data_IF_101996004748
#
_entry.id   IF_101996004748
#
_cell.length_a   1.000
_cell.length_b   1.000
_cell.length_c   1.000
_cell.angle_alpha   90.00
_cell.angle_beta   90.00
_cell.angle_gamma   90.00
#
_symmetry.space_group_name_H-M   'P 1'
#
loop_
_entity.id
_entity.type
_entity.pdbx_description
1 polymer ?
#
# COMPACT_ATOMS: atom_id res chain seq x y z
N UNK A 1 32.59 -42.60 -54.91
CA UNK A 1 31.29 -43.32 -54.79
C UNK A 1 30.97 -43.09 -53.05
N UNK A 2 30.20 -42.21 -52.58
CA UNK A 2 29.36 -41.94 -51.98
C UNK A 2 29.83 -42.56 -50.25
N UNK A 3 29.52 -41.29 -49.63
CA UNK A 3 28.46 -41.53 -48.50
C UNK A 3 28.40 -40.33 -47.65
N UNK A 4 27.28 -39.44 -48.33
CA UNK A 4 26.88 -38.24 -47.41
C UNK A 4 25.44 -38.70 -47.02
N UNK A 5 25.70 -39.12 -45.55
CA UNK A 5 24.44 -39.30 -44.72
C UNK A 5 23.71 -38.33 -43.57
N UNK A 6 22.80 -37.55 -44.30
CA UNK A 6 22.12 -37.10 -43.31
C UNK A 6 22.17 -36.50 -41.61
N UNK A 7 22.85 -35.72 -40.91
CA UNK A 7 22.17 -34.69 -39.76
C UNK A 7 21.30 -33.81 -40.38
N UNK A 8 20.59 -33.76 -40.36
CA UNK A 8 18.97 -32.40 -40.38
C UNK A 8 17.89 -32.47 -39.32
N UNK A 9 18.01 -33.59 -38.63
CA UNK A 9 17.14 -33.21 -37.74
C UNK A 9 16.73 -32.88 -36.85
N UNK A 10 18.21 -32.85 -36.07
CA UNK A 10 18.35 -32.61 -34.55
C UNK A 10 18.33 -31.00 -34.49
N UNK A 11 18.57 -30.11 -35.31
CA UNK A 11 18.55 -28.71 -35.01
C UNK A 11 17.14 -27.87 -35.10
N UNK A 12 16.19 -28.46 -35.35
CA UNK A 12 14.75 -28.14 -36.10
C UNK A 12 14.18 -28.34 -34.74
N UNK A 13 14.27 -29.68 -33.73
CA UNK A 13 13.74 -30.11 -32.32
C UNK A 13 14.04 -29.00 -31.44
N UNK A 14 15.62 -28.68 -31.08
CA UNK A 14 15.60 -27.81 -30.18
C UNK A 14 14.97 -26.06 -30.27
N UNK A 15 14.79 -25.81 -30.87
CA UNK A 15 14.15 -24.65 -31.80
C UNK A 15 12.75 -24.78 -31.43
N UNK A 16 11.65 -25.89 -31.34
CA UNK A 16 10.57 -25.68 -31.05
C UNK A 16 9.93 -26.18 -29.36
N UNK A 17 11.42 -26.18 -28.94
CA UNK A 17 11.42 -26.76 -27.25
C UNK A 17 11.38 -25.03 -26.47
N UNK A 18 11.91 -24.05 -27.01
CA UNK A 18 12.23 -22.98 -26.32
C UNK A 18 11.02 -21.88 -26.32
N UNK A 19 9.98 -22.19 -27.17
CA UNK A 19 9.18 -21.66 -27.10
C UNK A 19 7.97 -22.19 -26.16
N UNK A 20 8.30 -22.93 -25.15
CA UNK A 20 6.37 -23.38 -24.48
C UNK A 20 7.16 -23.50 -23.31
N UNK A 21 7.41 -22.28 -22.74
CA UNK A 21 8.40 -22.03 -21.15
C UNK A 21 7.61 -20.32 -21.47
N UNK A 22 6.85 -20.07 -21.49
CA UNK A 22 6.50 -18.70 -20.92
C UNK A 22 4.98 -19.19 -19.99
N UNK A 23 5.89 -19.34 -18.74
CA UNK A 23 4.77 -19.74 -17.49
C UNK A 23 4.06 -18.29 -17.40
N UNK A 24 2.93 -18.17 -17.99
CA UNK A 24 2.00 -17.39 -18.10
C UNK A 24 1.37 -17.31 -16.63
N UNK A 25 1.38 -16.15 -15.45
CA UNK A 25 0.90 -16.42 -14.23
C UNK A 25 -0.54 -16.75 -14.56
N UNK A 26 -1.57 -17.41 -13.48
CA UNK A 26 -2.76 -17.88 -14.00
C UNK A 26 -3.43 -16.05 -12.85
N UNK A 27 -4.28 -15.57 -13.29
CA UNK A 27 -4.98 -14.64 -12.88
C UNK A 27 -6.07 -15.98 -12.40
N UNK A 28 -6.43 -15.57 -10.81
CA UNK A 28 -7.78 -16.38 -10.44
C UNK A 28 -8.72 -15.23 -9.85
N UNK A 29 -9.75 -15.13 -9.84
CA UNK A 29 -10.50 -14.40 -9.72
C UNK A 29 -11.02 -14.70 -8.06
N UNK A 30 -10.82 -13.34 -7.48
CA UNK A 30 -11.57 -13.67 -6.03
C UNK A 30 -12.90 -13.40 -5.78
N UNK A 31 -13.35 -12.49 -6.50
CA UNK A 31 -14.83 -12.60 -6.38
C UNK A 31 -15.52 -11.46 -7.21
N UNK A 32 -16.66 -11.62 -7.83
CA UNK A 32 -17.47 -10.48 -8.52
C UNK A 32 -18.92 -10.20 -8.00
N UNK A 33 -18.35 -10.54 -6.18
CA UNK A 33 -19.89 -10.05 -5.77
C UNK A 33 -19.74 -8.61 -5.08
N UNK A 34 -20.36 -7.65 -5.18
CA UNK A 34 -20.54 -6.48 -4.04
C UNK A 34 -19.72 -5.82 -4.65
N UNK A 35 -19.51 -5.26 -5.64
CA UNK A 35 -17.99 -4.44 -6.18
C UNK A 35 -17.32 -4.47 -5.64
N UNK A 36 -16.42 -5.25 -5.34
CA UNK A 36 -15.04 -4.84 -4.46
C UNK A 36 -13.88 -4.01 -5.26
N UNK A 37 -14.03 -3.10 -4.44
CA UNK A 37 -12.37 -2.58 -4.80
C UNK A 37 -11.35 -2.01 -3.94
N UNK A 38 -10.45 -1.28 -4.28
CA UNK A 38 -8.77 -0.89 -3.02
C UNK A 38 -8.81 -1.85 -2.26
N UNK A 39 -8.18 -2.75 -2.74
CA UNK A 39 -7.90 -4.65 -2.34
C UNK A 39 -6.89 -4.37 -1.58
N UNK A 40 -6.35 -4.98 -0.59
CA UNK A 40 -5.56 -5.24 0.57
C UNK A 40 -5.12 -6.74 0.90
N UNK A 41 -4.07 -7.37 0.32
CA UNK A 41 -3.51 -8.58 0.59
C UNK A 41 -2.88 -8.71 1.72
N UNK A 42 -2.91 -9.89 2.39
CA UNK A 42 -1.58 -10.42 3.65
C UNK A 42 -1.21 -12.39 3.10
N UNK A 43 -0.36 -12.81 3.45
CA UNK A 43 0.42 -13.83 3.55
C UNK A 43 0.10 -14.46 4.81
N UNK A 44 -0.44 -15.30 5.16
CA UNK A 44 0.46 -16.08 6.75
C UNK A 44 1.92 -16.11 6.79
N UNK A 45 2.71 -15.68 7.48
CA UNK A 45 4.35 -16.26 7.69
C UNK A 45 4.05 -17.18 8.26
N UNK A 46 3.30 -18.26 8.69
CA UNK A 46 3.43 -19.43 9.22
C UNK A 46 3.02 -21.04 8.73
N UNK A 47 1.97 -20.11 7.52
CA UNK A 47 1.29 -20.77 6.44
C UNK A 47 0.94 -20.10 5.10
N UNK A 48 1.82 -20.34 4.01
CA UNK A 48 1.95 -19.56 3.20
C UNK A 48 0.06 -20.02 2.02
N UNK A 49 -0.22 -20.87 2.42
CA UNK A 49 -1.43 -21.68 2.16
C UNK A 49 -2.72 -20.38 2.32
N UNK A 50 -2.47 -20.21 3.70
CA UNK A 50 -3.59 -18.99 4.28
C UNK A 50 -3.40 -17.52 3.71
N UNK A 51 -4.19 -16.97 2.78
CA UNK A 51 -4.12 -15.66 2.54
C UNK A 51 -5.26 -14.70 2.81
N UNK A 52 -5.72 -13.87 2.92
CA UNK A 52 -6.30 -12.70 3.81
C UNK A 52 -6.19 -11.30 2.45
N UNK A 53 -7.44 -10.84 2.09
CA UNK A 53 -8.28 -10.03 1.00
C UNK A 53 -8.78 -9.22 1.92
N UNK A 54 -8.66 -8.34 1.99
CA UNK A 54 -9.87 -7.20 2.38
C UNK A 54 -10.01 -6.65 1.51
N UNK A 55 -11.71 -5.34 1.13
CA UNK A 55 -11.61 -4.89 0.11
C UNK A 55 -13.12 -4.02 0.41
N UNK A 56 -13.15 -3.21 0.02
CA UNK A 56 -14.30 -1.82 0.14
C UNK A 56 -15.80 -2.37 -0.54
N UNK A 57 -16.38 -2.45 0.80
CA UNK A 57 -16.64 -1.54 1.82
C UNK A 57 -16.70 -2.31 3.20
N UNK A 58 -16.45 -3.62 2.97
CA UNK A 58 -16.68 -4.74 4.12
C UNK A 58 -16.37 -6.03 4.09
N UNK A 59 -15.63 -6.21 2.75
CA UNK A 59 -15.66 -7.49 1.96
C UNK A 59 -14.28 -7.88 2.76
N UNK A 60 -14.30 -9.09 2.90
CA UNK A 60 -13.06 -10.16 3.43
C UNK A 60 -13.38 -11.34 2.60
N UNK A 61 -12.24 -11.89 2.03
CA UNK A 61 -11.92 -13.29 1.68
C UNK A 61 -11.19 -13.57 2.27
N UNK A 62 -10.57 -15.59 2.40
CA UNK A 62 -9.61 -16.13 2.96
C UNK A 62 -9.37 -17.28 1.87
N UNK A 63 -8.55 -17.51 1.86
CA UNK A 63 -7.92 -18.76 0.94
C UNK A 63 -7.02 -19.71 2.28
N UNK A 64 -7.13 -20.92 1.77
CA UNK A 64 -6.76 -21.85 2.63
C UNK A 64 -5.45 -22.50 1.90
N UNK A 65 -5.69 -22.43 0.52
CA UNK A 65 -4.89 -23.38 -0.40
C UNK A 65 -3.39 -22.74 -1.55
N UNK A 66 -3.46 -21.54 -1.05
CA UNK A 66 -2.17 -20.51 -1.90
C UNK A 66 -3.18 -19.66 -2.67
N UNK A 67 -4.23 -19.56 -2.50
CA UNK A 67 -5.19 -18.44 -3.43
C UNK A 67 -5.86 -18.79 -4.70
N UNK A 68 -6.07 -20.64 -4.71
CA UNK A 68 -6.78 -21.20 -5.81
C UNK A 68 -8.08 -21.34 -5.65
N UNK A 69 -8.42 -21.22 -4.38
CA UNK A 69 -9.72 -20.77 -4.19
C UNK A 69 -10.15 -20.36 -2.78
N UNK A 70 -11.28 -19.00 -2.86
CA UNK A 70 -11.66 -18.13 -1.65
C UNK A 70 -12.77 -18.28 -1.41
N UNK A 71 -12.82 -17.97 0.04
CA UNK A 71 -14.41 -18.00 0.76
C UNK A 71 -14.19 -16.40 0.94
N UNK A 72 -15.92 -15.95 0.49
CA UNK A 72 -16.18 -14.94 0.50
C UNK A 72 -16.80 -14.41 2.07
N UNK A 73 -17.06 -12.93 2.52
CA UNK A 73 -17.60 -12.71 3.42
C UNK A 73 -17.61 -11.16 3.91
N UNK A 74 -18.00 -10.96 4.94
CA UNK A 74 -18.25 -9.64 5.11
C UNK A 74 -17.86 -9.23 6.77
N UNK A 75 -17.20 -8.19 6.38
CA UNK A 75 -16.88 -7.74 8.48
C UNK A 75 -17.75 -7.06 8.84
N UNK A 76 -18.05 -6.81 9.82
CA UNK A 76 -19.07 -6.47 11.05
C UNK A 76 -18.68 -6.03 12.54
N UNK A 77 -19.21 -4.55 12.57
CA UNK A 77 -18.55 -3.95 13.97
C UNK A 77 -19.77 -3.06 14.72
N UNK A 78 -20.02 -4.52 15.56
CA UNK A 78 -21.78 -3.32 15.72
C UNK A 78 -21.65 -2.25 16.68
N UNK A 79 -20.50 -1.93 17.05
CA UNK A 79 -19.79 -0.66 17.74
C UNK A 79 -19.18 0.35 17.01
N UNK A 80 -18.40 0.28 16.09
CA UNK A 80 -17.97 1.28 15.27
C UNK A 80 -18.33 1.11 13.52
N UNK A 81 -19.41 -0.19 13.69
CA UNK A 81 -19.63 0.08 11.84
C UNK A 81 -18.63 -0.21 11.00
N UNK A 82 -18.34 -0.33 9.74
CA UNK A 82 -17.29 -0.36 8.48
C UNK A 82 -17.64 0.61 7.25
N UNK A 83 -16.76 1.15 7.16
CA UNK A 83 -17.12 1.94 5.92
C UNK A 83 -16.19 1.98 4.74
N UNK A 84 -14.99 1.12 5.21
CA UNK A 84 -14.20 0.62 4.00
C UNK A 84 -12.55 0.91 4.32
N UNK A 85 -11.79 1.52 2.95
CA UNK A 85 -10.35 1.76 2.91
C UNK A 85 -9.95 0.43 3.42
N UNK A 86 -9.81 -0.56 3.63
CA UNK A 86 -9.37 -1.52 4.05
C UNK A 86 -7.68 -1.94 3.61
N UNK A 87 -7.26 -1.88 5.11
CA UNK A 87 -5.97 -2.43 5.50
C UNK A 87 -5.52 -3.42 5.84
N UNK A 88 -5.24 -4.91 5.50
CA UNK A 88 -5.18 -6.22 6.20
C UNK A 88 -3.76 -5.95 6.64
N UNK A 89 -3.21 -6.52 7.46
CA UNK A 89 -2.27 -6.93 8.37
C UNK A 89 -2.25 -8.23 9.09
N UNK A 90 -0.37 -9.18 8.91
CA UNK A 90 -0.65 -10.57 9.90
C UNK A 90 0.65 -10.01 10.80
N UNK A 91 -0.02 -10.98 11.59
CA UNK A 91 1.58 -10.99 12.97
C UNK A 91 2.14 -11.85 12.76
N UNK A 92 3.30 -11.62 13.13
CA UNK A 92 4.36 -13.27 13.19
C UNK A 92 3.60 -14.32 14.14
N UNK A 93 2.73 -14.29 14.79
CA UNK A 93 2.05 -15.38 15.85
C UNK A 93 0.49 -16.38 13.84
N UNK A 94 0.57 -15.38 13.26
CA UNK A 94 -0.15 -15.54 12.20
C UNK A 94 -1.96 -15.04 12.51
N UNK A 95 -1.71 -13.83 13.31
CA UNK A 95 -3.17 -13.42 13.82
C UNK A 95 -3.16 -12.85 12.59
N UNK A 96 -4.49 -12.35 11.98
CA UNK A 96 -4.70 -10.90 11.20
C UNK A 96 -5.82 -9.67 11.47
N UNK A 97 -4.98 -9.04 11.20
CA UNK A 97 -5.76 -7.44 11.57
C UNK A 97 -6.44 -6.59 10.27
N UNK A 98 -7.56 -6.09 10.30
CA UNK A 98 -8.56 -5.96 9.78
C UNK A 98 -8.39 -3.83 9.93
N UNK A 99 -7.72 -3.32 9.49
CA UNK A 99 -8.12 -1.91 9.62
C UNK A 99 -9.01 -1.32 8.72
N UNK A 100 -10.11 -0.07 9.41
CA UNK A 100 -10.99 0.02 8.72
C UNK A 100 -11.35 1.44 9.00
N UNK A 101 -12.16 2.24 8.18
CA UNK A 101 -13.03 3.62 8.63
C UNK A 101 -14.21 3.21 9.82
N UNK A 102 -14.38 4.16 10.46
CA UNK A 102 -15.75 3.50 11.18
C UNK A 102 -16.94 4.22 10.39
N UNK A 103 -17.94 3.66 10.58
CA UNK A 103 -19.45 4.22 10.23
C UNK A 103 -20.47 4.01 11.25
N UNK A 104 -20.13 4.54 12.73
CA UNK A 104 -21.22 4.03 14.13
C UNK A 104 -22.37 4.37 13.93
N UNK A 105 -23.14 3.67 14.18
CA UNK A 105 -25.10 4.46 14.37
C UNK A 105 -24.80 5.82 14.78
N UNK A 106 -25.32 6.52 14.10
CA UNK A 106 -26.00 7.92 14.37
C UNK A 106 -25.10 8.72 13.40
N UNK A 107 -24.91 10.24 13.76
CA UNK A 107 -24.42 11.41 12.23
C UNK A 107 -22.91 11.48 12.24
N UNK A 108 -22.12 10.31 13.24
CA UNK A 108 -21.02 10.60 13.21
C UNK A 108 -20.38 9.42 11.96
N UNK A 109 -19.73 10.51 11.16
CA UNK A 109 -18.88 9.61 9.71
C UNK A 109 -17.12 9.46 9.99
N UNK A 110 -17.10 8.31 9.66
CA UNK A 110 -15.18 8.23 9.59
C UNK A 110 -14.62 9.00 10.88
N UNK A 111 -15.29 8.87 12.03
CA UNK A 111 -14.77 9.62 12.90
C UNK A 111 -13.53 9.28 13.67
N UNK A 112 -13.06 8.03 13.69
CA UNK A 112 -11.81 7.13 13.53
C UNK A 112 -11.29 6.26 12.79
N UNK A 113 -10.24 5.58 12.90
CA UNK A 113 -9.71 4.42 12.49
C UNK A 113 -10.35 3.21 13.68
N UNK A 114 -10.42 1.91 12.89
CA UNK A 114 -11.22 0.74 13.62
C UNK A 114 -10.04 0.02 13.45
N UNK A 115 -9.21 -1.04 14.60
CA UNK A 115 -8.38 -2.32 14.47
C UNK A 115 -9.34 -3.48 14.94
N UNK A 116 -9.71 -4.52 14.09
CA UNK A 116 -10.54 -5.64 14.46
C UNK A 116 -9.50 -6.76 13.97
N UNK A 117 -9.50 -7.56 15.06
CA UNK A 117 -8.67 -8.65 15.00
C UNK A 117 -9.14 -10.28 15.00
N UNK A 118 -8.61 -10.84 14.08
CA UNK A 118 -8.98 -12.69 13.87
C UNK A 118 -8.23 -13.43 14.30
N UNK A 119 -8.10 -14.63 15.34
CA UNK A 119 -6.97 -15.44 15.77
C UNK A 119 -7.55 -16.57 15.42
N UNK A 120 -8.33 -16.61 14.21
CA UNK A 120 -9.06 -18.18 13.79
C UNK A 120 -8.88 -18.47 12.46
N UNK A 121 -8.15 -17.76 11.83
CA UNK A 121 -7.88 -17.55 10.17
C UNK A 121 -8.85 -16.70 9.60
N UNK A 122 -9.38 -15.69 10.03
CA UNK A 122 -11.17 -15.34 9.79
C UNK A 122 -12.17 -15.54 9.79
N UNK A 123 -12.75 -16.27 10.62
CA UNK A 123 -13.67 -17.24 10.77
C UNK A 123 -14.43 -16.32 11.74
N UNK A 124 -13.31 -15.46 12.58
CA UNK A 124 -14.17 -14.55 13.75
C UNK A 124 -13.93 -13.39 13.63
N UNK A 125 -14.35 -12.46 13.69
CA UNK A 125 -13.40 -11.15 14.42
C UNK A 125 -14.17 -10.36 15.28
N UNK A 126 -12.89 -9.51 16.15
CA UNK A 126 -13.58 -9.08 17.56
C UNK A 126 -14.55 -8.01 16.91
N UNK A 127 -14.86 -7.33 18.10
CA UNK A 127 -16.03 -5.90 17.76
C UNK A 127 -14.88 -4.53 17.42
N UNK A 128 -13.43 -4.56 17.57
CA UNK A 128 -12.45 -3.85 17.36
C UNK A 128 -12.04 -2.72 18.22
N UNK A 129 -10.66 -2.45 18.16
CA UNK A 129 -10.48 -1.20 18.79
C UNK A 129 -10.64 0.21 17.96
N UNK A 130 -11.29 1.57 18.48
CA UNK A 130 -10.85 2.60 18.14
C UNK A 130 -10.08 3.65 17.72
N UNK A 131 -9.48 4.10 16.78
CA UNK A 131 -8.19 4.94 16.99
C UNK A 131 -8.38 5.77 16.62
N UNK A 132 -7.72 7.29 17.21
CA UNK A 132 -7.92 8.60 16.38
C UNK A 132 -9.07 9.48 16.94
N UNK A 133 -10.08 8.95 17.26
CA UNK A 133 -10.99 9.98 17.49
C UNK A 133 -10.74 11.50 18.31
N UNK A 134 -11.32 12.53 17.51
CA UNK A 134 -10.94 13.51 17.89
C UNK A 134 -12.37 14.40 17.63
N UNK A 135 -12.88 14.57 18.42
CA UNK A 135 -14.17 15.52 18.25
C UNK A 135 -14.74 15.24 17.15
N UNK A 136 -15.60 15.71 16.21
CA UNK A 136 -16.19 16.21 14.85
C UNK A 136 -15.26 15.52 13.57
N UNK A 137 -13.72 15.34 14.20
CA UNK A 137 -12.56 15.49 12.85
C UNK A 137 -12.70 14.26 12.15
N UNK A 138 -12.94 13.84 10.79
CA UNK A 138 -13.19 12.97 10.05
C UNK A 138 -11.37 12.09 10.13
N UNK A 139 -11.76 11.18 9.71
CA UNK A 139 -10.03 10.13 9.80
C UNK A 139 -10.69 9.46 8.62
N UNK A 140 -8.95 9.20 7.69
CA UNK A 140 -9.37 8.39 6.77
C UNK A 140 -7.61 7.87 6.04
N UNK A 141 -7.77 6.94 5.02
CA UNK A 141 -6.73 6.36 4.50
C UNK A 141 -5.45 6.02 5.42
N UNK A 142 -6.01 5.66 6.17
CA UNK A 142 -5.09 4.50 7.35
C UNK A 142 -4.32 3.11 6.67
N UNK A 143 -3.02 2.87 6.88
CA UNK A 143 -2.32 2.24 6.55
C UNK A 143 -1.60 1.37 7.86
N UNK A 144 -1.15 0.62 7.96
CA UNK A 144 -0.31 -0.48 9.29
C UNK A 144 0.48 -1.11 8.99
N UNK A 145 1.59 -1.03 9.85
CA UNK A 145 2.49 -2.33 9.54
C UNK A 145 2.86 -2.64 11.33
N UNK A 146 3.28 -4.31 10.85
CA UNK A 146 3.54 -4.84 12.27
C UNK A 146 5.24 -4.95 11.90
N UNK A 147 5.60 -4.28 13.39
CA UNK A 147 7.55 -4.66 13.84
C UNK A 147 7.68 -6.31 14.25
N UNK A 148 8.18 -7.10 13.83
CA UNK A 148 8.85 -7.98 14.02
C UNK A 148 10.07 -7.61 15.06
N UNK A 149 10.41 -6.68 14.86
CA UNK A 149 11.32 -6.68 16.15
C UNK A 149 11.15 -6.18 17.69
N UNK A 150 9.73 -5.29 17.99
CA UNK A 150 9.09 -4.89 18.89
C UNK A 150 7.97 -5.49 18.88
N UNK A 151 7.63 -6.29 18.47
CA UNK A 151 6.48 -7.12 18.38
C UNK A 151 4.82 -5.97 18.32
N UNK A 152 5.41 -4.48 18.17
CA UNK A 152 4.29 -3.77 18.14
C UNK A 152 3.66 -3.36 16.59
N UNK A 153 2.59 -3.04 16.75
CA UNK A 153 1.83 -2.40 15.57
C UNK A 153 2.07 -0.88 15.52
N UNK A 154 2.32 -0.57 14.24
CA UNK A 154 1.88 0.86 14.23
C UNK A 154 1.18 1.17 13.05
N UNK A 155 0.31 2.55 13.11
CA UNK A 155 -0.76 2.95 11.95
C UNK A 155 -0.65 4.77 11.92
N UNK A 156 -0.92 5.09 10.90
CA UNK A 156 -0.80 5.94 9.95
C UNK A 156 -2.28 6.62 9.29
N UNK A 157 -2.42 7.80 9.16
CA UNK A 157 -3.85 8.09 8.82
C UNK A 157 -3.88 9.70 8.34
N UNK A 158 -4.37 9.88 7.55
CA UNK A 158 -4.82 11.54 7.44
C UNK A 158 -6.05 11.58 8.57
N UNK A 159 -5.66 13.06 8.94
CA UNK A 159 -7.23 13.26 10.04
C UNK A 159 -7.26 14.89 9.12
N UNK A 160 -8.57 14.94 8.90
CA UNK A 160 -9.18 16.40 8.62
C UNK A 160 -10.24 17.11 9.47
N UNK A 161 -9.34 18.43 9.55
CA UNK A 161 -10.10 19.12 10.69
C UNK A 161 -11.85 19.07 10.26
N UNK A 162 -12.25 19.34 9.18
CA UNK A 162 -13.75 18.92 7.98
C UNK A 162 -13.15 18.83 7.35
N UNK A 163 -13.68 17.64 6.57
CA UNK A 163 -13.39 17.23 5.31
C UNK A 163 -14.30 17.59 4.26
N UNK A 164 -13.58 18.33 3.03
CA UNK A 164 -14.22 19.06 1.60
C UNK A 164 -14.29 20.69 2.39
N UNK A 165 -13.68 21.00 3.63
CA UNK A 165 -13.97 22.37 3.81
C UNK A 165 -13.17 23.38 3.05
N UNK A 166 -13.44 24.45 3.11
CA UNK A 166 -12.82 25.40 2.35
C UNK A 166 -12.12 26.53 3.09
N UNK A 167 -12.61 26.57 4.69
CA UNK A 167 -12.00 27.33 5.12
C UNK A 167 -10.72 27.57 5.45
N UNK A 168 -9.91 27.84 5.54
CA UNK A 168 -8.56 28.13 5.44
C UNK A 168 -7.75 27.85 6.79
N UNK A 169 -8.54 27.73 7.98
CA UNK A 169 -8.27 27.69 8.97
C UNK A 169 -8.46 25.99 9.32
N UNK A 170 -8.88 25.47 8.53
CA UNK A 170 -9.31 23.99 8.32
C UNK A 170 -8.08 23.36 7.58
N UNK A 171 -7.43 22.62 8.37
CA UNK A 171 -6.29 21.01 7.77
C UNK A 171 -6.11 19.79 7.94
N UNK A 172 -5.52 19.07 6.94
CA UNK A 172 -4.88 18.26 7.06
C UNK A 172 -3.82 17.56 7.95
N UNK A 173 -3.73 16.47 8.26
CA UNK A 173 -2.43 16.54 9.04
C UNK A 173 -2.35 14.92 9.20
N UNK A 174 -1.32 14.47 8.28
CA UNK A 174 -0.38 13.28 8.96
C UNK A 174 -0.51 12.76 10.62
N UNK A 175 -1.40 11.64 11.12
CA UNK A 175 -1.03 11.00 12.33
C UNK A 175 -0.51 9.59 12.71
N UNK A 176 0.04 9.59 13.55
CA UNK A 176 0.56 8.35 14.24
C UNK A 176 -0.13 7.55 15.06
N UNK A 177 -0.19 6.68 15.95
CA UNK A 177 -0.55 5.50 16.56
C UNK A 177 -0.10 4.41 16.82
N UNK A 178 0.31 3.46 18.05
CA UNK A 178 1.09 2.49 17.99
C UNK A 178 0.15 1.42 19.07
N UNK A 179 0.42 0.21 19.23
CA UNK A 179 -0.25 -0.99 19.91
C UNK A 179 0.82 -1.51 20.26
N UNK A 180 1.25 -1.81 21.61
CA UNK A 180 2.04 -2.52 21.83
C UNK A 180 1.60 -4.02 22.70
N UNK A 181 0.14 -4.23 22.78
CA UNK A 181 -0.58 -5.36 22.64
C UNK A 181 -1.15 -5.86 22.07
N UNK A 182 -0.71 -6.31 20.65
CA UNK A 182 -1.49 -6.65 19.59
C UNK A 182 -2.23 -6.16 19.05
N UNK A 183 -3.06 -5.11 19.06
CA UNK A 183 -4.08 -4.27 18.83
C UNK A 183 -5.25 -3.95 19.72
N UNK A 184 -5.34 -4.34 20.75
CA UNK A 184 -5.76 -4.18 22.07
C UNK A 184 -6.22 -3.00 22.19
N UNK A 185 -4.89 -1.83 22.46
CA UNK A 185 -5.14 -0.75 23.14
C UNK A 185 -4.32 0.03 22.07
N UNK A 186 -4.69 1.34 22.28
CA UNK A 186 -3.37 2.20 21.44
C UNK A 186 -3.25 3.61 21.98
N UNK A 187 -1.87 3.80 21.36
CA UNK A 187 -1.46 4.99 22.28
C UNK A 187 -2.26 6.51 21.70
N UNK A 188 -1.92 7.51 22.36
CA UNK A 188 -2.98 9.02 21.97
C UNK A 188 -2.07 9.04 20.36
N UNK A 189 -2.95 9.68 19.69
CA UNK A 189 -2.22 9.83 18.39
C UNK A 189 -1.50 11.02 18.04
N UNK A 190 -0.37 11.29 17.84
CA UNK A 190 0.51 11.87 17.73
C UNK A 190 0.58 12.31 16.36
N UNK A 191 0.85 13.86 15.88
CA UNK A 191 0.49 14.49 14.38
C UNK A 191 2.35 14.25 14.33
N UNK A 192 2.31 13.89 13.12
CA UNK A 192 3.90 13.78 12.36
C UNK A 192 4.35 15.01 10.98
N UNK A 193 3.49 15.05 10.06
CA UNK A 193 3.93 16.11 9.50
C UNK A 193 4.03 17.68 9.74
N UNK A 194 4.89 17.93 9.44
CA UNK A 194 5.23 19.81 10.48
C UNK A 194 4.49 20.32 9.44
N UNK A 195 4.49 20.29 8.21
CA UNK A 195 3.22 21.41 7.04
C UNK A 195 2.28 20.48 6.65
N UNK A 196 1.19 21.23 7.28
CA UNK A 196 -0.36 20.92 7.14
C UNK A 196 -0.73 21.47 5.80
N UNK A 197 -1.73 20.42 5.18
CA UNK A 197 -2.49 20.40 3.83
C UNK A 197 -3.92 21.18 4.39
N UNK A 198 -4.81 21.42 3.19
CA UNK A 198 -5.70 21.61 3.50
C UNK A 198 -6.89 20.12 3.45
N UNK A 199 -7.93 20.78 3.57
CA UNK A 199 -9.59 19.60 4.02
C UNK A 199 -9.65 19.39 1.92
N UNK A 200 -9.48 19.63 0.74
CA UNK A 200 -10.20 19.36 -0.19
C UNK A 200 -9.91 18.33 -0.83
N UNK A 201 -9.05 17.57 -0.15
CA UNK A 201 -8.93 15.96 -0.41
C UNK A 201 -8.04 16.00 -2.07
N UNK A 202 -7.20 16.85 -2.39
CA UNK A 202 -6.43 17.52 -3.85
C UNK A 202 -5.25 17.41 -3.36
N UNK A 203 -4.17 17.70 -4.35
CA UNK A 203 -2.73 18.07 -4.50
C UNK A 203 -2.66 18.64 -3.05
N UNK A 204 -2.62 19.78 -2.61
CA UNK A 204 -2.22 20.61 -1.30
C UNK A 204 -3.02 19.33 0.01
N UNK A 205 -4.02 18.55 -0.14
CA UNK A 205 -4.01 17.86 0.94
C UNK A 205 -2.76 16.67 1.52
N UNK A 206 -2.53 16.72 2.70
CA UNK A 206 -1.09 15.78 3.10
C UNK A 206 -1.90 14.06 3.41
N UNK A 207 -1.56 13.07 2.48
CA UNK A 207 -2.38 12.03 2.26
C UNK A 207 -1.64 10.88 2.20
N UNK A 208 -1.20 9.63 1.95
CA UNK A 208 -1.18 8.41 1.64
C UNK A 208 -0.08 8.01 2.77
N UNK A 209 -0.19 8.14 3.80
CA UNK A 209 1.26 7.80 4.76
C UNK A 209 1.11 6.37 5.06
N UNK A 210 1.91 5.70 4.35
CA UNK A 210 2.07 4.38 4.81
C UNK A 210 3.51 3.60 5.39
N UNK A 211 3.06 3.40 6.85
CA UNK A 211 4.35 3.03 7.65
C UNK A 211 5.25 2.00 7.07
N UNK A 212 6.61 1.75 7.40
CA UNK A 212 7.20 1.06 7.35
C UNK A 212 8.33 0.78 8.21
N UNK A 213 8.79 -0.39 8.71
CA UNK A 213 10.01 -0.48 10.05
C UNK A 213 11.38 -0.69 9.81
N UNK A 214 12.62 -0.57 10.34
CA UNK A 214 13.36 -0.44 10.03
C UNK A 214 14.01 -1.62 10.92
N UNK A 215 15.50 -2.46 10.35
CA UNK A 215 15.86 -3.58 10.99
C UNK A 215 16.08 -3.70 12.66
N UNK A 216 16.15 -2.69 13.04
CA UNK A 216 16.89 -1.86 14.64
C UNK A 216 15.01 -1.36 15.37
N UNK A 217 13.77 -1.36 14.68
CA UNK A 217 12.50 -0.73 14.52
C UNK A 217 12.10 0.79 14.72
N UNK A 218 12.88 0.88 13.83
CA UNK A 218 13.05 2.58 13.61
C UNK A 218 11.42 2.39 12.70
N UNK A 219 11.00 3.46 12.70
CA UNK A 219 9.59 3.21 11.66
C UNK A 219 9.95 4.66 10.80
N UNK A 220 9.34 4.44 9.76
CA UNK A 220 9.43 5.39 8.15
C UNK A 220 8.07 5.62 7.72
N UNK A 221 8.25 6.85 7.40
CA UNK A 221 6.50 7.18 7.02
C UNK A 221 7.05 8.05 5.86
N UNK A 222 6.28 8.05 4.93
CA UNK A 222 5.95 9.24 4.12
C UNK A 222 4.96 9.36 3.43
N UNK A 223 4.52 10.66 2.92
CA UNK A 223 3.15 11.03 2.67
C UNK A 223 3.24 12.14 1.27
N UNK A 224 2.44 12.03 0.53
CA UNK A 224 2.22 13.14 -0.66
C UNK A 224 1.58 14.35 -0.04
N UNK A 225 1.75 15.81 -0.40
CA UNK A 225 1.09 17.37 0.01
C UNK A 225 1.63 18.41 -0.64
N UNK A 226 1.20 19.39 -0.29
CA UNK A 226 1.53 20.71 -1.31
C UNK A 226 3.31 20.72 -1.30
N UNK A 227 4.20 19.99 -0.92
CA UNK A 227 5.37 20.15 -1.22
C UNK A 227 5.84 18.85 -1.90
N UNK A 228 4.98 18.25 -2.45
CA UNK A 228 5.57 16.80 -3.25
C UNK A 228 5.59 15.84 -2.12
N UNK A 229 6.43 14.39 -2.36
CA UNK A 229 6.47 13.74 -1.22
C UNK A 229 7.78 14.34 0.19
N UNK A 230 7.18 13.87 1.38
CA UNK A 230 7.99 14.25 2.40
C UNK A 230 8.08 12.96 3.16
N UNK A 231 9.00 12.86 4.32
CA UNK A 231 8.94 11.96 4.97
C UNK A 231 9.73 11.95 6.08
N UNK A 232 9.48 11.56 7.06
CA UNK A 232 9.18 11.53 8.60
C UNK A 232 9.85 10.11 9.20
N UNK A 233 11.05 9.99 10.43
CA UNK A 233 10.98 9.10 10.77
C UNK A 233 11.42 8.96 12.66
N UNK A 234 11.16 7.65 12.89
CA UNK A 234 11.14 8.15 14.98
C UNK A 234 11.78 6.84 15.01
N UNK A 235 13.00 6.84 15.84
CA UNK A 235 13.56 5.66 16.83
C UNK A 235 13.69 5.38 18.14
N UNK A 236 12.37 5.60 18.63
CA UNK A 236 12.10 5.24 19.60
C UNK A 236 10.59 4.77 20.07
N UNK A 237 10.17 4.48 18.68
CA UNK A 237 8.56 3.53 19.25
C UNK A 237 7.29 4.95 18.73
N UNK A 238 7.78 5.69 18.07
CA UNK A 238 7.05 6.66 17.67
C UNK A 238 6.42 8.26 18.56
N UNK A 239 7.53 8.30 19.53
CA UNK A 239 7.46 8.77 20.81
C UNK A 239 7.74 10.11 20.26
N UNK A 240 8.83 10.27 19.36
CA UNK A 240 9.57 11.51 19.00
C UNK A 240 10.01 11.22 17.70
N UNK A 241 9.63 12.45 16.70
CA UNK A 241 9.88 12.22 15.36
C UNK A 241 10.89 13.35 14.94
N UNK A 242 11.20 13.38 13.40
CA UNK A 242 12.18 14.67 13.14
C UNK A 242 11.53 16.15 13.57
N UNK A 243 12.43 16.92 13.70
CA UNK A 243 12.17 18.57 14.11
C UNK A 243 11.63 18.95 12.52
N UNK A 244 12.41 18.61 11.75
CA UNK A 244 11.70 18.74 10.27
C UNK A 244 11.18 17.74 9.07
N UNK A 245 10.76 17.70 8.50
CA UNK A 245 10.08 16.38 7.35
C UNK A 245 11.26 16.80 6.71
N UNK A 246 11.88 15.74 5.79
CA UNK A 246 12.78 15.40 4.71
C UNK A 246 11.78 15.48 3.42
N UNK A 247 12.37 16.14 2.80
CA UNK A 247 12.06 16.93 1.20
C UNK A 247 12.47 15.25 0.51
N UNK A 248 11.74 14.58 -0.39
CA UNK A 248 12.11 13.08 -0.74
C UNK A 248 11.63 13.29 -2.54
N UNK A 249 10.80 13.94 -2.82
CA UNK A 249 10.88 14.12 -4.41
C UNK A 249 9.54 15.32 -4.69
N UNK A 250 9.72 16.02 -5.84
CA UNK A 250 8.66 16.56 -6.25
C UNK A 250 7.42 15.30 -7.06
N UNK A 251 6.50 16.07 -7.15
CA UNK A 251 5.49 15.23 -7.79
C UNK A 251 4.59 16.54 -9.02
N UNK A 252 5.50 16.24 -9.99
CA UNK A 252 4.99 17.15 -11.18
C UNK A 252 3.59 16.91 -11.66
N UNK A 253 2.27 17.71 -11.46
CA UNK A 253 0.94 17.25 -11.70
C UNK A 253 0.08 16.96 -10.42
N UNK A 254 0.72 17.19 -9.24
CA UNK A 254 0.29 16.86 -8.19
C UNK A 254 0.42 15.48 -7.73
N UNK A 255 -0.18 14.75 -6.77
CA UNK A 255 -0.73 13.39 -6.54
C UNK A 255 -2.19 12.98 -6.97
N UNK A 256 -3.09 13.61 -6.86
CA UNK A 256 -4.61 14.07 -7.30
C UNK A 256 -4.59 14.52 -8.99
N UNK A 257 -4.86 13.28 -9.81
CA UNK A 257 -4.92 13.99 -11.73
C UNK A 257 -5.53 12.71 -11.73
N UNK A 258 -5.95 12.92 -13.66
CA UNK A 258 -7.06 12.46 -14.08
C UNK A 258 -6.08 11.32 -14.90
N UNK A 259 -7.40 10.21 -15.37
CA UNK A 259 -6.79 8.90 -15.85
C UNK A 259 -8.04 8.53 -16.83
N UNK A 260 -8.11 9.17 -18.24
CA UNK A 260 -9.38 8.92 -19.30
C UNK A 260 -10.03 7.78 -18.36
N UNK A 261 -11.47 7.49 -18.14
CA UNK A 261 -12.18 6.46 -17.65
C UNK A 261 -12.44 6.33 -16.55
N UNK A 262 -11.17 6.80 -15.61
CA UNK A 262 -11.09 6.78 -13.69
C UNK A 262 -11.76 7.92 -13.43
N UNK A 263 -12.41 7.89 -12.38
CA UNK A 263 -13.26 8.47 -12.39
C UNK A 263 -12.39 9.70 -10.91
N UNK A 264 -11.14 8.69 -10.19
CA UNK A 264 -10.33 9.06 -9.39
C UNK A 264 -9.17 8.49 -9.50
N UNK A 265 -8.19 9.43 -9.73
CA UNK A 265 -7.08 8.65 -9.67
C UNK A 265 -5.81 9.31 -8.62
N UNK A 266 -4.50 8.75 -7.97
CA UNK A 266 -3.89 9.39 -7.27
C UNK A 266 -2.48 8.59 -7.44
N UNK A 267 -1.16 9.38 -7.00
CA UNK A 267 -0.05 9.21 -7.07
C UNK A 267 -0.05 8.82 -5.92
N UNK A 268 -0.24 8.37 -4.63
CA UNK A 268 -0.51 8.08 -3.25
C UNK A 268 1.23 7.42 -2.92
N UNK A 269 2.13 7.55 -2.44
CA UNK A 269 3.51 6.67 -2.38
C UNK A 269 3.60 5.90 -1.53
N UNK A 270 3.79 4.41 -1.70
CA UNK A 270 4.24 2.76 -0.52
C UNK A 270 5.42 3.35 0.21
N UNK A 271 6.11 3.30 1.30
CA UNK A 271 7.14 3.12 1.88
C UNK A 271 7.21 1.74 2.29
N UNK A 272 8.69 1.18 1.84
CA UNK A 272 8.81 0.39 2.23
C UNK A 272 10.31 0.25 2.47
N UNK A 273 11.01 -0.96 3.55
CA UNK A 273 12.32 -1.00 4.02
C UNK A 273 13.00 -2.91 3.38
N UNK A 274 14.36 -2.81 3.10
CA UNK A 274 14.88 -4.09 3.13
C UNK A 274 15.10 -4.81 4.69
N UNK A 275 14.50 -5.82 5.15
CA UNK A 275 14.72 -6.34 6.15
C UNK A 275 15.51 -7.80 5.99
N UNK A 276 15.66 -7.70 4.78
CA UNK A 276 16.45 -8.92 3.99
C UNK A 276 18.26 -9.22 4.61
N UNK A 277 18.29 -10.35 4.57
CA UNK A 277 19.86 -10.17 5.23
C UNK A 277 20.76 -10.06 3.84
N UNK A 278 20.43 -9.05 2.96
CA UNK A 278 21.06 -8.87 1.68
C UNK A 278 21.83 -7.97 1.41
N UNK A 279 22.52 -7.46 0.70
CA UNK A 279 23.38 -6.41 0.91
C UNK A 279 22.72 -4.70 0.82
N UNK A 280 21.85 -4.64 0.88
CA UNK A 280 20.93 -3.39 1.02
C UNK A 280 19.82 -3.30 2.38
N UNK A 281 20.27 -4.19 3.29
CA UNK A 281 19.50 -4.69 4.21
C UNK A 281 19.72 -3.20 5.17
N UNK A 282 18.13 -2.17 5.72
CA UNK A 282 18.13 -1.25 6.08
C UNK A 282 17.86 -0.17 4.90
N UNK A 283 18.24 -0.52 3.71
CA UNK A 283 17.50 0.15 2.38
C UNK A 283 16.07 1.19 2.51
N UNK A 284 15.70 2.48 2.44
CA UNK A 284 13.99 2.28 2.24
C UNK A 284 13.90 3.11 1.17
N UNK A 285 13.14 2.31 0.44
CA UNK A 285 12.77 2.59 -1.16
C UNK A 285 10.36 3.42 -0.56
N UNK A 286 10.69 3.93 -1.62
CA UNK A 286 9.43 4.92 -1.67
C UNK A 286 8.72 4.73 -3.43
N UNK A 287 7.88 4.23 -3.14
CA UNK A 287 7.58 4.58 -4.50
C UNK A 287 5.93 4.72 -5.00
N UNK A 288 5.85 5.40 -6.18
CA UNK A 288 4.46 6.40 -6.63
C UNK A 288 4.41 6.19 -7.37
N UNK A 289 3.47 7.40 -8.56
CA UNK A 289 2.87 7.58 -10.05
C UNK A 289 2.92 9.16 -9.51
N UNK A 290 3.16 9.77 -11.24
CA UNK A 290 3.15 10.96 -11.19
C UNK A 290 3.37 11.11 -12.70
N UNK A 291 2.46 12.70 -13.18
CA UNK A 291 2.81 13.05 -14.57
C UNK A 291 4.17 13.85 -14.99
N UNK A 292 4.63 14.03 -14.40
CA UNK A 292 6.24 14.52 -14.95
C UNK A 292 6.57 14.09 -16.27
N UNK A 293 6.13 13.44 -16.63
CA UNK A 293 6.31 13.31 -18.57
C UNK A 293 5.19 13.50 -19.55
N UNK A 294 4.03 13.82 -18.48
CA UNK A 294 3.35 15.08 -19.51
C UNK A 294 1.83 14.47 -18.76
N UNK A 295 0.81 15.16 -18.73
CA UNK A 295 -0.55 14.66 -18.59
C UNK A 295 -1.24 13.41 -19.26
N UNK A 296 -0.69 13.32 -20.22
CA UNK A 296 -1.10 11.74 -20.79
C UNK A 296 -0.16 10.50 -20.59
N UNK A 297 0.96 10.59 -20.14
CA UNK A 297 1.98 10.33 -19.84
C UNK A 297 2.22 9.69 -18.43
N UNK A 298 1.37 9.28 -17.89
CA UNK A 298 1.73 8.76 -16.14
C UNK A 298 2.55 7.28 -15.86
N UNK A 299 3.80 8.10 -14.97
CA UNK A 299 4.39 6.56 -15.26
C UNK A 299 4.68 6.48 -13.48
N UNK A 300 5.44 5.10 -13.08
CA UNK A 300 5.43 4.91 -12.28
C UNK A 300 7.07 5.23 -11.35
N UNK A 301 7.17 5.29 -10.09
CA UNK A 301 8.47 6.26 -9.71
C UNK A 301 9.01 5.52 -8.54
N UNK A 302 10.31 5.54 -8.00
CA UNK A 302 10.72 4.72 -7.28
C UNK A 302 12.25 5.81 -7.11
N UNK A 303 12.40 5.85 -5.09
CA UNK A 303 13.65 6.46 -5.05
C UNK A 303 14.13 5.39 -3.69
N UNK A 304 15.44 5.77 -3.38
CA UNK A 304 15.99 4.81 -2.48
C UNK A 304 16.71 5.43 -1.26
N UNK A 305 16.99 5.49 -0.37
CA UNK A 305 17.92 5.62 0.48
C UNK A 305 18.41 4.68 0.82
N UNK A 306 19.74 4.87 1.91
CA UNK A 306 20.60 3.86 2.02
C UNK A 306 21.45 4.45 3.38
N UNK A 307 20.71 5.41 4.05
CA UNK A 307 20.76 6.34 5.02
C UNK A 307 19.72 7.16 6.17
N UNK A 308 19.01 5.53 6.46
CA UNK A 308 17.70 6.05 7.18
C UNK A 308 16.78 7.30 6.61
N UNK A 309 16.79 7.66 5.25
CA UNK A 309 16.12 8.74 4.66
C UNK A 309 16.83 10.07 4.80
N UNK A 310 18.10 10.26 5.73
CA UNK A 310 18.71 11.46 5.52
C UNK A 310 18.97 11.70 4.19
N UNK A 311 19.32 11.19 3.07
CA UNK A 311 19.32 11.55 1.71
C UNK A 311 18.54 10.09 0.69
N UNK A 312 18.11 10.74 -0.23
CA UNK A 312 17.29 10.25 -1.55
C UNK A 312 18.44 10.42 -2.56
N UNK A 313 17.97 9.03 -4.20
CA UNK A 313 18.48 8.93 -5.11
C UNK A 313 17.27 9.69 -5.81
N UNK A 314 18.00 10.28 -6.97
CA UNK A 314 17.12 10.91 -7.86
C UNK A 314 15.83 10.06 -8.26
N UNK A 315 15.07 9.95 -8.86
CA UNK A 315 13.62 9.15 -9.06
C UNK A 315 14.02 8.47 -10.49
N UNK A 316 13.97 7.05 -10.71
CA UNK A 316 14.01 5.93 -11.58
C UNK A 316 12.39 5.69 -11.98
N UNK A 317 12.22 5.65 -13.29
CA UNK A 317 10.79 4.93 -13.88
C UNK A 317 11.21 3.35 -13.75
N UNK A 318 10.32 2.79 -13.04
CA UNK A 318 9.58 1.17 -12.90
C UNK A 318 9.70 0.88 -14.07
N UNK A 319 8.11 1.28 -14.85
CA UNK A 319 7.51 0.98 -16.01
C UNK A 319 8.49 1.43 -16.98
N UNK A 320 8.67 0.31 -18.15
CA UNK A 320 9.71 0.69 -19.55
C UNK A 320 9.15 0.68 -20.86
N UNK A 321 8.11 1.03 -20.97
CA UNK A 321 7.63 1.35 -21.72
C UNK A 321 7.80 2.43 -23.25
N UNK A 322 7.07 2.70 -23.97
CA UNK A 322 7.10 4.03 -24.59
C UNK A 322 6.00 4.65 -24.60
N UNK A 323 6.79 6.16 -24.10
CA UNK A 323 6.15 7.55 -23.67
C UNK A 323 4.55 7.60 -24.24
N UNK A 324 4.11 7.93 -23.72
CA UNK A 324 2.26 8.75 -24.11
C UNK A 324 1.06 7.28 -23.49
N UNK A 325 1.57 6.68 -22.75
CA UNK A 325 0.32 5.58 -22.14
C UNK A 325 0.77 5.67 -20.15
N UNK A 326 -0.43 5.57 -19.62
CA UNK A 326 -0.51 6.02 -17.87
C UNK A 326 -0.54 4.92 -17.80
N UNK A 327 0.34 4.47 -16.32
CA UNK A 327 0.86 3.92 -15.60
C UNK A 327 0.35 4.18 -13.94
N UNK A 328 -0.62 3.44 -13.53
CA UNK A 328 -1.32 4.20 -12.18
C UNK A 328 -1.78 3.00 -11.20
N UNK A 329 -2.02 3.76 -9.73
CA UNK A 329 -2.30 2.66 -9.01
C UNK A 329 -1.75 1.78 -8.81
N UNK A 330 -0.01 2.55 -8.34
CA UNK A 330 1.18 1.47 -7.86
C UNK A 330 0.90 1.48 -6.67
N UNK A 331 1.28 -0.46 -6.68
CA UNK A 331 1.53 -0.92 -4.86
C UNK A 331 2.96 -1.94 -4.77
N UNK A 332 4.35 -1.17 -4.11
CA UNK A 332 5.00 -1.89 -3.95
C UNK A 332 5.87 -2.91 -2.82
N UNK A 333 5.95 -3.87 -3.07
CA UNK A 333 6.78 -5.32 -1.76
C UNK A 333 7.77 -5.43 -2.18
N UNK A 334 8.43 -5.73 -0.79
CA UNK A 334 9.81 -6.60 -1.04
C UNK A 334 9.88 -8.12 -0.56
N UNK A 335 10.64 -9.02 -1.19
CA UNK A 335 10.72 -10.48 -0.65
C UNK A 335 11.87 -9.86 0.32
N UNK A 336 11.44 -10.44 1.73
CA UNK A 336 12.58 -10.01 2.89
C UNK A 336 13.29 -11.20 3.26
N UNK A 337 13.16 -12.31 2.06
CA UNK A 337 14.17 -13.61 2.13
C UNK A 337 15.58 -13.00 1.27
N UNK A 338 15.14 -12.31 -0.23
CA UNK A 338 16.11 -12.42 -0.90
C UNK A 338 16.40 -10.98 -1.41
N UNK A 339 15.56 -9.75 -1.01
CA UNK A 339 15.42 -8.30 -1.06
C UNK A 339 14.84 -7.87 -2.58
N UNK A 340 14.35 -8.81 -3.24
CA UNK A 340 13.71 -8.52 -4.67
C UNK A 340 12.19 -7.70 -4.37
N UNK A 341 12.56 -6.38 -4.81
CA UNK A 341 11.37 -5.78 -4.93
C UNK A 341 10.69 -6.12 -6.15
N UNK A 342 9.40 -6.41 -5.61
CA UNK A 342 7.93 -6.71 -6.70
C UNK A 342 6.75 -4.75 -6.64
N UNK A 343 6.62 -4.80 -8.38
CA UNK A 343 5.65 -3.42 -8.34
C UNK A 343 4.39 -4.09 -8.71
N UNK A 344 3.28 -3.76 -8.34
CA UNK A 344 2.01 -4.19 -9.32
C UNK A 344 1.32 -2.95 -9.71
N UNK A 345 0.57 -2.39 -11.11
CA UNK A 345 0.35 -1.67 -11.09
C UNK A 345 -0.61 -1.59 -12.54
N UNK A 346 -1.60 -0.42 -12.91
CA UNK A 346 -2.89 -0.58 -14.19
C UNK A 346 -1.32 -0.07 -15.14
N UNK A 347 -1.96 -0.68 -16.41
CA UNK A 347 -0.87 -0.19 -17.45
C UNK A 347 -1.87 -0.26 -18.79
N UNK A 348 -1.64 0.72 -19.35
CA UNK A 348 -2.66 1.01 -20.60
C UNK A 348 -1.58 0.99 -22.03
N UNK A 349 -0.17 0.38 -22.01
CA UNK A 349 0.69 0.09 -22.77
C UNK A 349 0.35 -0.30 -24.25
N UNK A 350 -0.39 -1.07 -24.27
CA UNK A 350 -1.25 -1.89 -24.94
C UNK A 350 -2.26 -2.13 -25.59
N UNK A 351 -2.99 -0.52 -25.17
CA UNK A 351 -4.14 -0.29 -25.39
C UNK A 351 -4.34 1.44 -26.32
N UNK A 352 -4.82 1.63 -26.91
CA UNK A 352 -5.36 3.10 -27.72
C UNK A 352 -6.59 3.63 -26.57
N UNK A 353 -7.46 2.79 -26.12
CA UNK A 353 -8.74 3.14 -25.80
C UNK A 353 -8.46 3.30 -23.74
N UNK A 354 -9.21 2.92 -22.87
CA UNK A 354 -9.39 2.84 -21.88
C UNK A 354 -9.41 1.61 -21.04
N UNK A 355 -8.95 0.98 -22.08
CA UNK A 355 -8.62 -0.61 -21.41
C UNK A 355 -7.45 -0.92 -20.92
N UNK A 356 -7.24 -1.36 -19.94
CA UNK A 356 -6.21 -1.23 -18.69
C UNK A 356 -6.12 -2.87 -18.40
N UNK A 357 -4.33 -2.94 -18.01
CA UNK A 357 -3.80 -4.19 -17.77
C UNK A 357 -3.34 -4.49 -16.57
N UNK A 358 -3.08 -5.14 -16.20
CA UNK A 358 -2.79 -5.39 -14.61
C UNK A 358 -1.23 -5.99 -15.18
N UNK A 359 -0.01 -5.49 -14.91
CA UNK A 359 1.51 -5.63 -14.87
C UNK A 359 2.13 -6.13 -13.64
N UNK A 360 2.59 -6.98 -13.62
CA UNK A 360 3.97 -7.19 -12.28
C UNK A 360 5.31 -7.08 -12.77
N UNK A 361 6.13 -5.85 -11.90
CA UNK A 361 7.57 -5.83 -12.45
C UNK A 361 7.88 -6.19 -11.65
#
# INVERSE_FOLDING_TARGET
MNNMKKCIPLVLFFFLLTMLAQSQHQNILISNQRDPNEPSIVINPLNPDHMMVGANLDNYYFSENGGFTWTDNRLVSATFGVWGDPCMLVDAAGNYYYFHLSNPPGPAWIDRIVCQKSTDNGLSWNQGAGIGLNGNKEQDKEWAVFDKVTNNIYVTWTQFDSYGSTASMDSSNILFSSSTDLGSTWSAPVRINKTAGDCLDNDNTVEGAVPATGPEGQIYVAWAGPLGIMFDKSVDGGHTWLENDIFVAEMPGGWAYSIPGISRANGLPVTICDLSDGPDRGAIYINWSDQRNGSSDTDIWMVKSVNEGETWSLPVRVNNDSPGRHQFFTWMTIDQETGKLWFVFYDRRNHEDISTDVYLA
#
